data_IF_758034916414
#
_entry.id   IF_758034916414
#
_cell.length_a   1.000
_cell.length_b   1.000
_cell.length_c   1.000
_cell.angle_alpha   90.00
_cell.angle_beta   90.00
_cell.angle_gamma   90.00
#
_symmetry.space_group_name_H-M   'P 1'
#
loop_
_entity.id
_entity.type
_entity.pdbx_description
1 polymer ?
#
# COMPACT_ATOMS: atom_id res chain seq x y z
N UNK A 1 -141.93 -41.50 -43.19
CA UNK A 1 -141.86 -39.97 -43.69
C UNK A 1 -141.42 -39.05 -42.59
N UNK A 2 -141.71 -40.00 -41.31
CA UNK A 2 -141.26 -39.15 -39.67
C UNK A 2 -139.65 -38.93 -39.27
N UNK A 3 -139.26 -40.50 -39.49
CA UNK A 3 -137.94 -40.80 -39.59
C UNK A 3 -136.92 -39.83 -39.86
N UNK A 4 -136.96 -39.28 -41.16
CA UNK A 4 -136.30 -38.51 -41.97
C UNK A 4 -135.77 -36.75 -41.64
N UNK A 5 -137.42 -36.59 -40.66
CA UNK A 5 -137.32 -35.40 -40.35
C UNK A 5 -136.79 -35.51 -38.71
N UNK A 6 -136.37 -36.37 -38.06
CA UNK A 6 -136.35 -36.36 -37.11
C UNK A 6 -134.54 -36.72 -36.63
N UNK A 7 -133.81 -37.72 -38.26
CA UNK A 7 -132.34 -37.46 -38.53
C UNK A 7 -132.04 -36.19 -38.94
N UNK A 8 -132.44 -35.37 -39.85
CA UNK A 8 -132.66 -34.20 -40.65
C UNK A 8 -132.44 -33.03 -39.21
N UNK A 9 -133.77 -32.80 -38.10
CA UNK A 9 -133.25 -32.17 -37.23
C UNK A 9 -132.17 -32.79 -35.69
N UNK A 10 -131.72 -33.53 -36.08
CA UNK A 10 -130.71 -34.22 -34.79
C UNK A 10 -129.12 -33.38 -35.62
N UNK A 11 -129.57 -33.84 -37.15
CA UNK A 11 -128.12 -33.28 -37.52
C UNK A 11 -128.08 -31.33 -37.32
N UNK A 12 -128.97 -31.24 -37.67
CA UNK A 12 -129.21 -29.61 -37.94
C UNK A 12 -128.98 -29.32 -36.30
N UNK A 13 -129.66 -29.77 -35.42
CA UNK A 13 -129.22 -29.72 -34.07
C UNK A 13 -128.19 -30.02 -33.59
N UNK A 14 -127.24 -30.65 -33.93
CA UNK A 14 -125.57 -31.31 -33.92
C UNK A 14 -124.72 -30.22 -34.39
N UNK A 15 -125.69 -29.56 -35.57
CA UNK A 15 -124.34 -28.60 -36.70
C UNK A 15 -124.73 -27.24 -35.74
N UNK A 16 -126.00 -26.68 -34.78
CA UNK A 16 -126.11 -25.89 -34.11
C UNK A 16 -125.49 -26.02 -32.49
N UNK A 17 -125.33 -27.19 -31.96
CA UNK A 17 -124.66 -27.60 -30.42
C UNK A 17 -123.10 -26.94 -30.47
N UNK A 18 -122.43 -27.59 -31.86
CA UNK A 18 -121.16 -27.06 -31.62
C UNK A 18 -120.82 -26.11 -31.81
N UNK A 19 -121.70 -24.96 -32.34
CA UNK A 19 -121.03 -23.93 -32.36
C UNK A 19 -121.44 -22.81 -31.77
N UNK A 20 -122.31 -23.47 -30.55
CA UNK A 20 -123.10 -22.08 -29.26
C UNK A 20 -122.24 -21.97 -28.44
N UNK A 21 -120.70 -22.82 -28.36
CA UNK A 21 -119.95 -23.11 -26.80
C UNK A 21 -117.87 -22.42 -27.09
N UNK A 22 -118.06 -21.85 -28.99
CA UNK A 22 -116.64 -21.50 -28.83
C UNK A 22 -117.05 -20.14 -29.19
N UNK A 23 -116.41 -19.49 -27.67
CA UNK A 23 -116.82 -18.15 -28.28
C UNK A 23 -115.97 -17.53 -29.11
N UNK A 24 -116.04 -17.02 -30.34
CA UNK A 24 -115.15 -16.38 -31.19
C UNK A 24 -114.06 -15.07 -30.84
N UNK A 25 -114.25 -15.03 -29.84
CA UNK A 25 -113.39 -14.11 -29.07
C UNK A 25 -112.14 -14.18 -28.41
N UNK A 26 -110.94 -14.18 -28.94
CA UNK A 26 -109.62 -14.09 -27.99
C UNK A 26 -109.22 -12.82 -27.74
N UNK A 27 -109.19 -12.10 -26.79
CA UNK A 27 -109.08 -11.38 -25.72
C UNK A 27 -107.11 -11.76 -25.49
N UNK A 28 -106.22 -10.60 -25.75
CA UNK A 28 -104.69 -10.49 -25.32
C UNK A 28 -104.97 -10.23 -23.57
N UNK A 29 -104.08 -10.97 -23.13
CA UNK A 29 -103.65 -10.43 -21.89
C UNK A 29 -102.60 -9.55 -21.63
N UNK A 30 -102.31 -9.24 -23.03
CA UNK A 30 -101.30 -8.07 -22.55
C UNK A 30 -101.56 -6.53 -23.99
N UNK A 31 -102.41 -6.77 -24.58
CA UNK A 31 -103.24 -5.66 -25.14
C UNK A 31 -104.15 -5.21 -24.74
N UNK A 32 -105.23 -5.99 -23.96
CA UNK A 32 -106.82 -6.08 -23.95
C UNK A 32 -107.17 -6.08 -25.43
N UNK A 33 -106.89 -6.40 -26.30
CA UNK A 33 -107.60 -6.22 -27.61
C UNK A 33 -108.27 -7.46 -27.87
N UNK A 34 -109.18 -7.20 -28.50
CA UNK A 34 -110.42 -8.31 -28.62
C UNK A 34 -110.06 -8.79 -30.32
N UNK A 35 -109.27 -10.20 -29.90
CA UNK A 35 -109.06 -10.33 -31.60
C UNK A 35 -110.53 -11.66 -32.18
N UNK A 36 -111.39 -11.03 -33.33
CA UNK A 36 -111.82 -12.19 -34.11
C UNK A 36 -111.23 -13.36 -34.63
N UNK A 37 -111.95 -14.43 -34.21
CA UNK A 37 -111.75 -15.29 -35.20
C UNK A 37 -113.06 -16.16 -35.86
N UNK A 38 -112.94 -16.61 -37.07
CA UNK A 38 -113.89 -17.13 -37.60
C UNK A 38 -113.66 -18.73 -37.43
N UNK A 39 -114.32 -19.14 -36.29
CA UNK A 39 -114.58 -20.63 -35.53
C UNK A 39 -114.92 -21.21 -36.94
N UNK A 40 -115.68 -21.04 -37.96
CA UNK A 40 -116.12 -22.23 -38.88
C UNK A 40 -114.59 -22.25 -39.64
N UNK A 41 -113.81 -21.21 -39.71
CA UNK A 41 -112.65 -21.78 -40.69
C UNK A 41 -111.07 -22.39 -39.27
N UNK A 42 -111.50 -22.57 -37.84
CA UNK A 42 -111.04 -23.41 -36.97
C UNK A 42 -111.23 -24.35 -37.29
N UNK A 43 -112.19 -25.21 -38.10
CA UNK A 43 -112.95 -26.70 -38.00
C UNK A 43 -111.46 -27.65 -38.88
N UNK A 44 -111.21 -28.29 -37.51
CA UNK A 44 -110.76 -29.66 -37.45
C UNK A 44 -110.95 -30.31 -37.86
N UNK A 45 -109.46 -31.17 -38.36
CA UNK A 45 -109.19 -32.44 -38.10
C UNK A 45 -110.02 -33.34 -38.74
N UNK A 46 -110.71 -33.73 -39.89
CA UNK A 46 -110.75 -33.85 -41.08
C UNK A 46 -109.55 -34.78 -41.34
N UNK A 47 -109.75 -36.16 -41.03
CA UNK A 47 -108.69 -37.26 -40.95
C UNK A 47 -107.88 -37.57 -42.79
N UNK A 48 -106.58 -37.10 -41.91
CA UNK A 48 -105.33 -38.25 -43.27
C UNK A 48 -106.09 -39.04 -43.56
N UNK A 49 -106.30 -38.29 -45.13
CA UNK A 49 -106.41 -38.66 -46.31
C UNK A 49 -105.67 -38.34 -47.72
N UNK A 50 -104.45 -38.49 -47.81
CA UNK A 50 -103.85 -38.32 -49.24
C UNK A 50 -103.35 -36.84 -49.44
N UNK A 51 -102.10 -36.61 -49.08
CA UNK A 51 -101.68 -35.74 -49.93
C UNK A 51 -101.25 -34.67 -49.98
N UNK A 52 -100.60 -33.39 -48.96
CA UNK A 52 -100.67 -32.28 -48.60
C UNK A 52 -100.26 -31.17 -47.17
N UNK A 53 -98.92 -30.90 -48.10
CA UNK A 53 -98.51 -30.54 -46.02
C UNK A 53 -99.43 -29.67 -45.38
N UNK A 54 -99.17 -30.43 -44.12
CA UNK A 54 -99.41 -29.80 -42.76
C UNK A 54 -99.26 -28.48 -42.84
N UNK A 55 -100.00 -27.50 -42.91
CA UNK A 55 -100.46 -26.61 -42.48
C UNK A 55 -100.50 -26.03 -41.18
N UNK A 56 -99.63 -25.91 -39.84
CA UNK A 56 -100.22 -25.66 -38.64
C UNK A 56 -101.04 -24.46 -38.40
N UNK A 57 -102.08 -24.66 -38.31
CA UNK A 57 -103.07 -23.82 -37.95
C UNK A 57 -102.61 -22.69 -37.43
N UNK A 58 -102.20 -21.42 -37.52
CA UNK A 58 -101.24 -20.17 -36.66
C UNK A 58 -102.82 -19.50 -36.61
N UNK A 59 -102.96 -19.06 -34.73
CA UNK A 59 -103.75 -18.19 -34.59
C UNK A 59 -104.00 -16.97 -35.31
N UNK A 60 -104.24 -16.28 -35.36
CA UNK A 60 -104.21 -15.03 -35.95
C UNK A 60 -103.18 -13.71 -34.61
N UNK A 61 -102.27 -13.18 -35.06
CA UNK A 61 -101.68 -12.18 -34.16
C UNK A 61 -103.12 -11.18 -33.31
N UNK A 62 -102.69 -11.17 -32.37
CA UNK A 62 -103.29 -9.51 -31.48
C UNK A 62 -103.01 -8.54 -32.53
N UNK A 63 -104.22 -7.62 -32.65
CA UNK A 63 -104.39 -6.43 -33.43
C UNK A 63 -103.73 -5.62 -32.38
N UNK A 64 -103.55 -5.23 -31.56
CA UNK A 64 -102.48 -4.28 -30.69
C UNK A 64 -100.67 -5.09 -30.50
N UNK A 65 -100.73 -6.06 -29.95
CA UNK A 65 -99.46 -6.16 -29.81
C UNK A 65 -98.77 -7.10 -30.75
N UNK A 66 -99.32 -7.60 -31.95
CA UNK A 66 -98.81 -8.28 -32.82
C UNK A 66 -98.30 -9.82 -32.36
N UNK A 67 -98.19 -10.39 -31.03
CA UNK A 67 -97.97 -11.71 -30.98
C UNK A 67 -99.03 -12.89 -30.45
N UNK A 68 -99.13 -14.02 -30.86
CA UNK A 68 -100.26 -14.73 -30.77
C UNK A 68 -100.24 -15.16 -29.17
N UNK A 69 -98.79 -15.43 -28.28
CA UNK A 69 -98.69 -16.14 -27.31
C UNK A 69 -99.64 -15.94 -25.67
N UNK A 70 -99.83 -14.14 -26.04
CA UNK A 70 -100.81 -14.08 -25.00
C UNK A 70 -102.46 -13.82 -25.26
N UNK A 71 -102.87 -14.58 -26.16
CA UNK A 71 -104.18 -14.66 -26.62
C UNK A 71 -104.92 -15.57 -25.48
N UNK A 72 -105.84 -14.84 -24.69
CA UNK A 72 -106.83 -16.23 -23.84
C UNK A 72 -108.02 -16.33 -24.53
N UNK A 73 -108.86 -17.21 -24.36
CA UNK A 73 -110.10 -17.75 -25.20
C UNK A 73 -110.91 -16.96 -23.91
N UNK A 74 -111.83 -16.64 -25.20
CA UNK A 74 -113.19 -15.18 -24.65
C UNK A 74 -113.23 -13.54 -24.14
N UNK A 75 -114.35 -13.01 -23.97
CA UNK A 75 -114.20 -11.58 -24.13
C UNK A 75 -114.11 -11.26 -22.72
N UNK A 76 -112.89 -12.10 -22.39
CA UNK A 76 -112.51 -11.68 -20.27
C UNK A 76 -111.66 -9.76 -20.38
N UNK A 77 -112.00 -8.95 -19.72
CA UNK A 77 -111.21 -7.89 -19.49
C UNK A 77 -109.67 -8.12 -18.42
N UNK A 78 -109.07 -8.03 -19.25
CA UNK A 78 -107.57 -8.14 -18.57
C UNK A 78 -107.16 -6.38 -18.11
N UNK A 79 -107.99 -5.27 -18.35
CA UNK A 79 -107.32 -3.90 -17.60
C UNK A 79 -107.04 -4.01 -16.44
N UNK A 80 -107.66 -4.69 -15.27
CA UNK A 80 -107.13 -4.84 -13.83
C UNK A 80 -105.58 -5.50 -14.10
N UNK A 81 -105.33 -6.83 -14.36
CA UNK A 81 -103.96 -7.51 -14.54
C UNK A 81 -103.27 -6.41 -15.16
N UNK A 82 -103.46 -5.86 -16.13
CA UNK A 82 -102.45 -4.97 -17.27
C UNK A 82 -102.19 -3.68 -16.07
N UNK A 83 -103.20 -3.30 -14.96
CA UNK A 83 -103.23 -1.97 -14.34
C UNK A 83 -102.39 -2.48 -13.57
N UNK A 84 -102.30 -3.39 -13.15
CA UNK A 84 -101.49 -4.49 -11.62
C UNK A 84 -100.05 -4.58 -11.91
N UNK A 85 -99.96 -4.77 -13.26
CA UNK A 85 -98.38 -5.29 -13.80
C UNK A 85 -97.77 -4.56 -14.22
N UNK A 86 -98.35 -2.80 -14.79
CA UNK A 86 -97.88 -1.69 -15.27
C UNK A 86 -97.09 -1.19 -13.70
N UNK A 87 -98.45 -0.76 -13.15
CA UNK A 87 -97.95 -0.70 -11.58
C UNK A 87 -96.85 -1.31 -10.42
N UNK A 88 -96.77 -2.84 -10.89
CA UNK A 88 -95.81 -2.99 -10.57
C UNK A 88 -94.38 -2.99 -10.57
N UNK A 89 -94.25 -2.94 -12.66
CA UNK A 89 -93.33 -2.23 -13.36
C UNK A 89 -92.73 -0.74 -13.09
N UNK A 90 -94.10 -0.23 -12.58
CA UNK A 90 -93.57 1.38 -12.21
C UNK A 90 -93.07 1.35 -10.55
N UNK A 91 -93.53 0.66 -9.87
CA UNK A 91 -92.94 0.44 -8.32
C UNK A 91 -91.61 -0.41 -8.50
N UNK A 92 -91.24 -1.08 -9.66
CA UNK A 92 -89.96 -1.58 -9.68
C UNK A 92 -88.98 -0.52 -10.21
N UNK A 93 -89.67 0.07 -11.07
CA UNK A 93 -88.63 1.36 -11.90
C UNK A 93 -88.07 2.35 -10.57
N UNK A 94 -89.22 2.92 -10.08
CA UNK A 94 -89.27 3.61 -8.43
C UNK A 94 -88.14 3.16 -7.67
N UNK A 95 -87.70 1.84 -7.55
CA UNK A 95 -87.06 1.15 -6.35
C UNK A 95 -85.77 0.50 -6.79
N UNK A 96 -85.74 1.08 -8.36
CA UNK A 96 -84.59 0.30 -8.84
C UNK A 96 -83.57 1.31 -8.96
N UNK A 97 -83.43 2.51 -8.67
CA UNK A 97 -82.68 3.93 -8.48
C UNK A 97 -82.22 3.68 -6.93
N UNK A 98 -83.20 4.05 -5.84
CA UNK A 98 -82.28 4.08 -4.71
C UNK A 98 -81.43 2.71 -4.11
N UNK A 99 -82.17 1.54 -4.89
CA UNK A 99 -81.22 0.50 -4.15
C UNK A 99 -80.14 0.58 -5.56
N UNK A 100 -79.40 1.07 -6.54
CA UNK A 100 -78.35 0.89 -7.43
C UNK A 100 -77.70 2.04 -6.46
N UNK A 101 -77.92 3.38 -5.83
CA UNK A 101 -77.51 3.86 -5.51
C UNK A 101 -76.87 3.35 -4.00
N UNK A 102 -77.49 2.56 -3.29
CA UNK A 102 -77.35 1.92 -2.07
C UNK A 102 -76.06 0.74 -2.29
N UNK A 103 -76.18 0.12 -3.71
CA UNK A 103 -75.22 -0.60 -4.07
C UNK A 103 -73.70 0.06 -4.33
N UNK A 104 -74.22 1.06 -5.01
CA UNK A 104 -72.83 2.34 -5.46
C UNK A 104 -72.20 2.45 -3.73
N UNK A 105 -72.98 3.36 -2.99
CA UNK A 105 -72.67 3.58 -1.71
C UNK A 105 -71.47 2.48 -0.96
N UNK A 106 -71.93 1.38 -1.03
CA UNK A 106 -71.70 0.23 0.04
C UNK A 106 -69.91 0.03 -1.01
N UNK A 107 -70.25 -0.66 -2.13
CA UNK A 107 -69.39 -0.50 -2.87
C UNK A 107 -68.06 0.90 -3.31
N UNK A 108 -68.45 2.04 -3.34
CA UNK A 108 -67.66 3.00 -2.89
C UNK A 108 -66.70 2.85 -1.65
N UNK A 109 -67.34 2.63 -0.62
CA UNK A 109 -67.08 2.73 0.91
C UNK A 109 -66.12 1.58 1.41
N UNK A 110 -66.22 0.42 0.75
CA UNK A 110 -65.59 -0.48 0.39
C UNK A 110 -63.90 -0.20 -0.33
N UNK A 111 -64.12 0.25 -1.43
CA UNK A 111 -63.07 0.86 -2.08
C UNK A 111 -62.10 2.40 -1.24
N UNK A 112 -62.89 3.02 -0.90
CA UNK A 112 -62.26 4.26 0.14
C UNK A 112 -61.54 3.50 1.05
N UNK A 113 -61.85 2.35 2.23
CA UNK A 113 -61.26 1.36 3.18
C UNK A 113 -60.04 1.10 2.62
N UNK A 114 -60.50 0.06 1.23
CA UNK A 114 -58.91 -0.44 0.53
C UNK A 114 -57.93 0.52 0.09
N UNK A 115 -58.39 1.68 -0.26
CA UNK A 115 -56.96 3.01 -0.73
C UNK A 115 -56.64 3.47 1.00
N UNK A 116 -57.44 3.75 1.62
CA UNK A 116 -56.88 4.42 3.03
C UNK A 116 -55.86 3.15 3.86
N UNK A 117 -56.32 2.30 3.40
CA UNK A 117 -55.45 1.02 4.52
C UNK A 117 -54.06 0.91 3.31
N UNK A 118 -54.17 1.13 1.83
CA UNK A 118 -53.10 1.11 1.32
C UNK A 118 -52.15 2.03 1.38
N UNK A 119 -53.10 3.41 1.24
CA UNK A 119 -52.18 4.85 1.76
C UNK A 119 -51.46 4.97 3.21
N UNK A 120 -51.68 4.24 4.17
CA UNK A 120 -51.55 3.58 5.51
C UNK A 120 -50.01 2.96 5.64
N UNK A 121 -50.28 1.71 4.81
CA UNK A 121 -49.57 0.75 4.97
C UNK A 121 -47.99 1.40 3.77
N UNK A 122 -48.74 2.24 3.40
CA UNK A 122 -47.41 2.97 2.25
C UNK A 122 -46.55 3.87 2.93
N UNK A 123 -47.36 4.70 3.67
CA UNK A 123 -46.82 5.95 4.75
C UNK A 123 -45.74 5.13 5.58
N UNK A 124 -46.19 3.93 5.98
CA UNK A 124 -45.52 2.87 7.37
C UNK A 124 -44.23 2.86 6.82
N UNK A 125 -44.61 1.76 5.49
CA UNK A 125 -42.78 1.65 5.04
C UNK A 125 -42.04 2.81 4.50
N UNK A 126 -42.41 3.94 3.90
CA UNK A 126 -41.64 4.76 3.46
C UNK A 126 -41.34 5.46 4.88
N UNK A 127 -41.74 5.91 5.52
CA UNK A 127 -41.32 5.92 7.07
C UNK A 127 -40.16 5.50 7.65
N UNK A 128 -40.55 3.42 7.81
CA UNK A 128 -39.62 2.65 7.85
C UNK A 128 -38.33 2.58 7.43
N UNK A 129 -38.16 3.02 5.88
CA UNK A 129 -37.11 3.30 4.99
C UNK A 129 -36.47 4.56 5.73
N UNK A 130 -37.65 5.39 5.95
CA UNK A 130 -36.34 6.64 6.18
C UNK A 130 -35.96 6.43 8.17
N UNK A 131 -36.39 5.72 8.65
CA UNK A 131 -35.65 5.40 9.56
C UNK A 131 -34.71 4.45 10.03
N UNK A 132 -34.64 3.46 9.03
CA UNK A 132 -33.89 2.92 8.12
C UNK A 132 -32.13 3.70 8.23
N UNK A 133 -32.77 4.40 6.94
CA UNK A 133 -31.28 4.97 6.41
C UNK A 133 -31.07 6.11 7.89
N UNK A 134 -31.70 7.06 8.46
CA UNK A 134 -31.47 7.44 9.26
C UNK A 134 -30.14 7.08 10.29
N UNK A 135 -31.00 5.39 10.60
CA UNK A 135 -30.02 4.42 11.68
C UNK A 135 -28.67 4.26 11.02
N UNK A 136 -28.66 3.60 9.61
CA UNK A 136 -27.80 3.83 8.87
C UNK A 136 -26.57 4.61 8.74
N UNK A 137 -26.97 5.83 8.70
CA UNK A 137 -26.13 7.01 8.83
C UNK A 137 -25.51 7.79 9.98
N UNK A 138 -26.49 7.28 11.52
CA UNK A 138 -26.03 7.24 12.50
C UNK A 138 -24.73 6.63 13.07
N UNK A 139 -25.43 4.27 12.62
CA UNK A 139 -23.88 4.09 12.61
C UNK A 139 -22.91 4.30 12.56
N UNK A 140 -22.74 4.73 10.88
CA UNK A 140 -21.61 4.95 10.11
C UNK A 140 -20.74 5.91 10.97
N UNK A 141 -21.61 7.26 11.12
CA UNK A 141 -20.98 8.88 11.98
C UNK A 141 -20.48 8.45 12.93
N UNK A 142 -21.03 7.38 14.02
CA UNK A 142 -20.60 6.90 15.44
C UNK A 142 -19.89 6.29 15.09
N UNK A 143 -19.12 5.22 13.99
CA UNK A 143 -18.14 4.61 13.55
C UNK A 143 -17.41 5.11 13.16
N UNK A 144 -17.78 6.36 12.70
CA UNK A 144 -16.35 7.46 12.01
C UNK A 144 -15.50 8.11 13.28
N UNK A 145 -16.73 8.93 14.39
CA UNK A 145 -15.94 9.34 15.63
C UNK A 145 -15.31 8.86 16.60
N UNK A 146 -15.91 7.46 16.71
CA UNK A 146 -14.87 6.51 17.19
C UNK A 146 -13.41 6.40 17.13
N UNK A 147 -13.62 5.44 15.89
CA UNK A 147 -12.03 5.74 15.25
C UNK A 147 -11.23 6.92 15.02
N UNK A 148 -11.89 8.26 15.11
CA UNK A 148 -11.14 9.59 14.45
C UNK A 148 -10.83 9.85 16.61
N UNK A 149 -11.62 9.21 17.39
CA UNK A 149 -11.14 9.57 18.34
C UNK A 149 -10.28 8.91 18.77
N UNK A 150 -10.08 7.67 18.96
CA UNK A 150 -9.19 6.25 19.01
C UNK A 150 -7.77 6.67 18.57
N UNK A 151 -7.54 7.38 17.10
CA UNK A 151 -6.78 7.63 16.52
C UNK A 151 -6.02 9.08 16.86
N UNK A 152 -6.57 10.11 17.19
CA UNK A 152 -6.39 11.18 17.84
C UNK A 152 -5.80 10.88 19.60
N UNK A 153 -6.54 10.17 20.14
CA UNK A 153 -5.82 9.33 21.39
C UNK A 153 -4.33 8.78 21.54
N UNK A 154 -3.97 7.86 20.13
CA UNK A 154 -3.01 7.34 19.86
C UNK A 154 -1.85 8.39 19.38
N UNK A 155 -2.41 9.33 18.62
CA UNK A 155 -1.71 10.85 18.44
C UNK A 155 -1.09 11.59 19.88
N UNK A 156 -2.25 11.55 20.91
CA UNK A 156 -2.19 12.21 21.83
C UNK A 156 -0.25 11.18 22.93
N UNK A 157 -0.80 10.13 22.65
CA UNK A 157 -0.14 9.01 23.25
C UNK A 157 1.48 9.04 22.84
N UNK A 158 1.96 9.47 21.76
CA UNK A 158 2.95 9.71 21.21
C UNK A 158 3.47 10.91 21.81
N UNK A 159 2.93 12.11 21.60
CA UNK A 159 2.97 13.49 21.91
C UNK A 159 3.65 13.70 23.48
N UNK A 160 2.96 12.50 24.26
CA UNK A 160 3.16 12.71 25.78
C UNK A 160 4.49 11.91 25.79
N UNK A 161 4.97 10.68 25.15
CA UNK A 161 5.91 10.09 25.14
C UNK A 161 7.38 10.67 24.46
N UNK A 162 7.35 11.56 23.78
CA UNK A 162 8.18 11.97 22.96
C UNK A 162 8.76 12.79 23.36
N UNK A 163 10.39 12.76 23.55
CA UNK A 163 11.58 12.92 23.76
C UNK A 163 11.34 15.03 23.81
N UNK A 164 11.55 15.37 25.19
CA UNK A 164 11.42 17.36 25.09
C UNK A 164 12.16 17.77 23.79
N UNK A 165 12.90 17.84 23.59
CA UNK A 165 14.00 18.49 22.03
C UNK A 165 12.99 18.34 20.67
N UNK A 166 12.16 16.90 20.97
CA UNK A 166 11.76 16.66 19.46
C UNK A 166 10.58 17.40 19.91
N UNK A 167 9.97 16.74 20.97
CA UNK A 167 8.46 17.61 21.26
C UNK A 167 8.79 19.31 20.97
N UNK A 168 9.76 20.02 21.39
CA UNK A 168 10.09 21.35 21.13
C UNK A 168 10.16 22.03 19.99
N UNK A 169 10.88 20.55 19.22
CA UNK A 169 11.11 20.95 17.79
C UNK A 169 9.92 21.09 16.44
N UNK A 170 8.70 20.29 17.22
CA UNK A 170 7.87 19.94 16.59
C UNK A 170 6.44 21.09 17.17
N UNK A 171 6.58 21.66 17.57
CA UNK A 171 5.49 22.57 18.35
C UNK A 171 6.26 24.12 18.24
N UNK A 172 7.71 24.04 18.14
CA UNK A 172 8.20 25.48 17.51
C UNK A 172 7.50 25.94 16.20
N UNK A 173 6.64 27.08 16.46
CA UNK A 173 6.59 27.92 15.31
C UNK A 173 7.54 28.24 14.26
N UNK A 174 7.41 27.27 12.83
CA UNK A 174 8.58 27.40 11.97
C UNK A 174 7.80 28.74 11.27
N UNK A 175 8.04 29.47 11.52
CA UNK A 175 7.38 31.07 10.84
C UNK A 175 8.69 31.21 10.15
N UNK A 176 9.59 30.08 9.47
CA UNK A 176 10.56 30.35 8.33
C UNK A 176 9.61 31.02 6.95
N UNK A 177 9.21 32.09 7.20
CA UNK A 177 9.56 32.82 5.87
C UNK A 177 10.83 32.82 5.53
N UNK A 178 11.37 31.86 4.97
CA UNK A 178 13.04 32.48 5.30
C UNK A 178 12.88 33.09 3.48
N UNK A 179 13.05 33.85 3.82
CA UNK A 179 13.15 35.30 2.39
C UNK A 179 14.54 35.19 2.35
N UNK A 180 15.22 34.49 2.12
CA UNK A 180 16.19 33.89 1.13
C UNK A 180 16.12 33.30 0.01
N UNK A 181 16.30 34.23 -0.70
CA UNK A 181 16.87 34.32 -2.22
C UNK A 181 17.30 32.71 -2.28
N UNK A 182 17.02 32.43 -3.87
CA UNK A 182 17.62 31.17 -4.51
C UNK A 182 17.28 29.77 -4.01
N UNK A 183 15.70 29.28 -4.60
CA UNK A 183 15.71 27.79 -5.31
C UNK A 183 14.41 27.82 -6.20
N UNK A 184 14.10 27.99 -7.10
CA UNK A 184 12.64 27.62 -7.80
C UNK A 184 11.99 26.51 -7.42
N UNK A 185 11.53 26.04 -5.69
CA UNK A 185 10.70 25.10 -5.74
C UNK A 185 10.08 25.79 -4.26
N UNK A 186 8.52 25.79 -4.53
CA UNK A 186 7.58 26.90 -3.52
C UNK A 186 8.27 25.94 -1.80
N UNK A 187 8.76 26.86 -1.09
CA UNK A 187 8.74 26.01 0.25
C UNK A 187 7.37 24.85 0.57
N UNK A 188 7.47 24.06 1.47
CA UNK A 188 6.26 23.37 1.61
C UNK A 188 5.47 24.41 2.72
N UNK A 189 4.79 25.47 2.51
CA UNK A 189 3.48 26.15 3.45
C UNK A 189 3.43 25.07 4.85
N UNK A 190 4.12 25.11 5.94
CA UNK A 190 4.69 24.87 7.02
C UNK A 190 3.43 25.65 7.45
N UNK A 191 1.92 25.21 7.58
CA UNK A 191 0.67 25.72 8.25
C UNK A 191 1.53 25.72 10.21
N UNK A 192 1.07 26.99 10.28
CA UNK A 192 1.49 27.63 11.65
C UNK A 192 -0.08 26.78 12.64
N UNK A 193 0.96 25.58 13.58
CA UNK A 193 0.32 25.03 14.08
C UNK A 193 -0.16 25.89 15.55
N UNK A 194 -1.15 25.68 15.81
CA UNK A 194 -1.72 26.51 17.14
C UNK A 194 -1.69 25.01 18.18
N UNK A 195 -1.07 25.74 19.47
CA UNK A 195 -0.56 24.37 20.58
C UNK A 195 -0.65 25.22 21.63
N UNK A 196 -0.35 24.67 22.70
CA UNK A 196 -0.58 24.77 24.12
C UNK A 196 0.99 24.99 24.94
N UNK A 197 1.06 25.97 25.43
CA UNK A 197 2.50 26.79 25.84
C UNK A 197 1.76 26.43 27.42
N UNK A 198 1.03 26.52 28.07
CA UNK A 198 1.32 25.79 29.45
C UNK A 198 1.00 24.78 29.57
N UNK A 199 2.09 23.93 30.56
CA UNK A 199 2.39 22.14 31.00
C UNK A 199 0.95 22.02 31.23
N UNK A 200 0.32 22.73 31.99
CA UNK A 200 -0.94 22.58 32.73
C UNK A 200 -2.09 22.03 31.85
N UNK A 201 -2.08 23.00 31.19
CA UNK A 201 -3.22 23.23 30.01
C UNK A 201 -3.00 22.06 29.10
N UNK A 202 -2.00 21.33 28.92
CA UNK A 202 -1.70 20.23 28.23
C UNK A 202 -1.63 19.28 29.07
N UNK A 203 -1.85 19.05 29.94
CA UNK A 203 -1.85 18.08 31.32
C UNK A 203 -3.31 17.52 31.06
N UNK A 204 -3.99 18.67 31.20
CA UNK A 204 -5.85 18.37 31.27
C UNK A 204 -6.09 18.02 29.82
N UNK A 205 -5.50 18.04 28.95
CA UNK A 205 -5.78 18.62 27.18
C UNK A 205 -5.33 16.82 27.26
N UNK A 206 -4.59 16.44 27.94
CA UNK A 206 -4.33 14.61 27.36
C UNK A 206 -5.04 13.84 28.25
N UNK A 207 -5.66 14.11 29.07
CA UNK A 207 -6.79 13.33 30.04
C UNK A 207 -8.06 13.05 29.04
N UNK A 208 -8.62 14.10 28.87
CA UNK A 208 -10.04 14.14 27.55
C UNK A 208 -9.66 15.24 27.08
N UNK A 209 -9.23 15.37 25.90
CA UNK A 209 -9.28 16.42 24.87
C UNK A 209 -10.59 16.90 24.44
N UNK A 210 -11.33 15.93 24.42
CA UNK A 210 -12.99 16.41 23.52
C UNK A 210 -13.59 17.16 24.81
N UNK A 211 -13.54 16.72 25.91
CA UNK A 211 -14.13 17.54 27.04
C UNK A 211 -13.04 18.90 27.40
N UNK A 212 -11.84 18.92 27.11
CA UNK A 212 -11.38 20.44 27.41
C UNK A 212 -11.91 21.14 26.06
N UNK A 213 -11.76 21.00 24.97
CA UNK A 213 -12.20 21.84 23.71
C UNK A 213 -13.85 21.89 23.89
N UNK A 214 -14.56 21.36 24.49
CA UNK A 214 -16.15 21.64 24.93
C UNK A 214 -15.94 22.62 26.09
N UNK A 215 -15.11 22.40 27.03
CA UNK A 215 -15.33 23.32 28.18
C UNK A 215 -14.68 24.75 27.87
N UNK A 216 -13.46 24.93 26.85
CA UNK A 216 -13.05 26.46 26.08
C UNK A 216 -13.62 26.74 25.23
N UNK A 217 -15.32 26.20 25.17
CA UNK A 217 -16.43 26.76 24.38
C UNK A 217 -16.25 26.33 22.60
N UNK A 218 -15.58 25.73 22.75
CA UNK A 218 -15.00 24.98 20.97
C UNK A 218 -14.08 26.10 20.29
N UNK A 219 -13.73 26.85 20.98
CA UNK A 219 -12.39 27.92 20.47
C UNK A 219 -11.03 27.53 21.06
N UNK A 220 -10.13 26.42 20.28
CA UNK A 220 -10.19 26.39 18.87
C UNK A 220 -11.29 25.39 18.58
N UNK A 221 -11.68 25.60 17.14
CA UNK A 221 -12.78 24.05 17.04
C UNK A 221 -12.14 22.52 16.83
N UNK A 222 -13.02 21.59 17.54
CA UNK A 222 -12.64 20.66 17.48
C UNK A 222 -11.46 19.47 16.18
N UNK A 223 -12.07 20.09 15.20
CA UNK A 223 -11.43 19.81 14.09
C UNK A 223 -10.43 20.16 13.76
N UNK A 224 -10.05 21.27 13.86
CA UNK A 224 -8.85 22.20 13.91
C UNK A 224 -7.77 21.51 15.39
N UNK A 225 -8.42 21.32 16.34
CA UNK A 225 -7.45 20.66 17.61
C UNK A 225 -6.78 19.64 16.93
N UNK A 226 -7.74 18.34 16.76
CA UNK A 226 -7.71 16.94 15.87
C UNK A 226 -6.57 17.55 14.78
N UNK A 227 -6.93 18.41 14.11
CA UNK A 227 -5.73 18.39 12.61
C UNK A 227 -4.18 18.83 13.45
N UNK A 228 -4.34 19.82 14.37
CA UNK A 228 -3.38 20.51 15.39
C UNK A 228 -2.01 19.18 15.60
N UNK A 229 -3.08 17.94 16.45
CA UNK A 229 -2.74 16.88 17.48
C UNK A 229 -1.82 16.07 16.24
N UNK A 230 -2.69 15.61 14.99
CA UNK A 230 -1.97 14.76 13.89
C UNK A 230 -1.19 15.53 13.61
N UNK A 231 -0.55 17.01 13.01
CA UNK A 231 0.68 18.02 12.24
C UNK A 231 1.66 17.85 13.83
N UNK A 232 1.66 17.78 14.41
CA UNK A 232 2.28 17.39 15.88
C UNK A 232 3.03 16.35 15.51
N UNK A 233 2.41 15.01 16.13
CA UNK A 233 2.92 13.73 16.35
C UNK A 233 3.56 13.51 14.76
N UNK A 234 2.88 14.51 13.63
CA UNK A 234 3.54 14.26 12.35
C UNK A 234 5.18 14.73 12.47
N UNK A 235 4.91 15.60 12.48
CA UNK A 235 6.76 16.78 12.68
C UNK A 235 7.08 15.73 13.61
N UNK A 236 7.14 15.31 15.07
CA UNK A 236 7.39 14.13 15.99
C UNK A 236 8.10 12.96 15.16
N UNK A 237 7.49 12.47 14.68
CA UNK A 237 7.91 10.81 14.04
C UNK A 237 9.24 11.19 12.64
N UNK A 238 8.54 12.83 12.28
CA UNK A 238 9.78 12.74 10.93
C UNK A 238 10.81 13.08 11.72
N UNK A 239 10.87 13.96 12.25
CA UNK A 239 12.11 14.31 13.01
C UNK A 239 13.12 12.77 13.98
N UNK A 240 11.87 11.98 14.31
CA UNK A 240 12.08 10.46 14.83
C UNK A 240 13.50 10.17 13.84
N UNK A 241 12.41 9.67 12.82
CA UNK A 241 13.55 8.99 11.72
C UNK A 241 14.66 9.79 11.37
N UNK A 242 14.60 10.89 11.06
CA UNK A 242 15.76 11.88 10.32
C UNK A 242 16.57 11.54 11.37
N UNK A 243 16.67 12.13 12.38
CA UNK A 243 17.58 10.89 13.81
C UNK A 243 17.62 10.09 13.79
N UNK A 244 17.10 9.21 13.88
CA UNK A 244 17.38 7.50 13.69
C UNK A 244 18.59 7.32 12.34
N UNK A 245 17.85 8.11 11.27
CA UNK A 245 18.80 7.63 9.59
C UNK A 245 19.94 8.64 10.23
N UNK A 246 20.49 9.39 10.78
CA UNK A 246 21.27 10.25 10.87
C UNK A 246 22.66 9.02 11.37
N UNK A 247 22.18 8.76 12.78
CA UNK A 247 22.63 7.49 13.63
C UNK A 247 23.02 6.32 12.92
N UNK A 248 21.97 5.74 11.99
CA UNK A 248 22.46 4.32 11.53
C UNK A 248 23.41 4.76 10.37
N UNK A 249 23.33 6.22 9.60
CA UNK A 249 24.38 6.09 8.51
C UNK A 249 25.47 6.21 9.53
N UNK A 250 26.01 6.81 10.53
CA UNK A 250 27.25 6.79 10.97
C UNK A 250 27.59 5.48 11.48
N UNK A 251 26.54 4.88 12.14
CA UNK A 251 26.68 3.41 12.60
C UNK A 251 27.31 2.56 11.37
N UNK A 252 26.84 2.45 10.36
CA UNK A 252 27.00 1.80 9.01
C UNK A 252 28.39 2.34 8.79
N UNK A 253 29.15 3.69 8.63
CA UNK A 253 30.22 3.75 8.69
C UNK A 253 30.98 3.29 9.30
N UNK A 254 31.05 3.55 11.02
CA UNK A 254 31.89 2.67 11.86
C UNK A 254 32.28 1.59 11.47
N UNK A 255 30.85 0.65 11.57
CA UNK A 255 30.74 -1.03 10.95
C UNK A 255 31.78 -0.94 9.41
N UNK A 256 31.47 -0.28 9.07
CA UNK A 256 32.58 -0.73 7.35
C UNK A 256 33.83 -0.03 7.46
N UNK A 257 34.13 0.71 8.18
CA UNK A 257 35.37 1.03 8.77
C UNK A 257 36.57 -0.27 9.65
N UNK A 258 35.74 -0.12 10.51
CA UNK A 258 36.20 -1.32 11.52
C UNK A 258 36.52 -2.65 10.67
N UNK A 259 35.51 -3.17 9.48
CA UNK A 259 35.80 -4.18 9.13
C UNK A 259 36.71 -3.97 8.08
N UNK A 260 37.06 -2.98 7.31
CA UNK A 260 38.14 -2.65 6.19
C UNK A 260 39.46 -2.50 7.01
N UNK A 261 39.42 -2.24 8.25
CA UNK A 261 40.75 -2.28 9.19
C UNK A 261 41.71 -3.89 9.46
N UNK A 262 40.17 -4.40 9.71
CA UNK A 262 40.81 -5.74 10.40
C UNK A 262 40.89 -6.56 8.69
N UNK A 263 40.39 -6.61 7.61
CA UNK A 263 40.60 -6.88 6.05
C UNK A 263 42.10 -6.26 5.92
N UNK A 264 42.28 -4.85 6.34
CA UNK A 264 43.95 -4.47 5.80
C UNK A 264 44.75 -4.87 6.77
N UNK A 265 44.38 -5.24 8.13
CA UNK A 265 45.58 -5.91 8.78
C UNK A 265 45.99 -7.37 8.31
N UNK A 266 44.56 -8.05 7.95
CA UNK A 266 44.89 -9.77 7.73
C UNK A 266 45.57 -9.55 5.94
N UNK A 267 45.58 -8.61 5.02
CA UNK A 267 46.25 -8.40 4.03
C UNK A 267 47.72 -8.47 4.58
N UNK A 268 47.79 -7.08 4.99
CA UNK A 268 49.35 -7.10 5.52
C UNK A 268 49.88 -8.27 5.76
N UNK A 269 49.67 -8.69 6.98
CA UNK A 269 49.79 -10.40 7.47
C UNK A 269 49.92 -10.68 6.72
N UNK A 270 49.22 -11.46 5.37
CA UNK A 270 49.52 -12.08 4.50
C UNK A 270 50.96 -11.73 3.72
N UNK A 271 51.32 -10.66 3.16
CA UNK A 271 52.14 -9.54 2.78
C UNK A 271 53.53 -10.19 3.39
N UNK A 272 53.39 -9.80 4.57
CA UNK A 272 54.55 -9.92 5.66
C UNK A 272 54.79 -11.44 5.74
N UNK A 273 54.16 -12.63 5.42
CA UNK A 273 54.44 -14.09 5.20
C UNK A 273 54.90 -14.09 4.19
N UNK A 274 54.42 -13.58 3.37
CA UNK A 274 55.01 -14.08 1.54
C UNK A 274 56.47 -13.50 1.19
N UNK A 275 56.81 -11.89 2.10
CA UNK A 275 57.92 -11.44 1.75
C UNK A 275 58.96 -11.75 2.69
N UNK A 276 58.78 -12.13 4.08
CA UNK A 276 59.67 -12.93 4.75
C UNK A 276 60.28 -13.90 4.62
N UNK A 277 60.40 -15.08 3.91
CA UNK A 277 61.39 -15.47 3.18
C UNK A 277 62.24 -15.04 1.99
N UNK A 278 61.59 -14.24 0.95
CA UNK A 278 62.49 -13.55 0.24
C UNK A 278 63.60 -12.50 0.71
N UNK A 279 63.04 -11.78 1.67
CA UNK A 279 63.54 -11.10 2.27
C UNK A 279 65.01 -11.39 3.10
N UNK A 280 64.76 -12.91 3.89
CA UNK A 280 65.59 -13.46 4.46
C UNK A 280 67.04 -14.20 3.58
N UNK A 281 66.38 -13.80 2.60
CA UNK A 281 67.31 -14.56 1.54
C UNK A 281 67.93 -13.93 0.94
N UNK A 282 67.69 -12.64 0.28
CA UNK A 282 68.73 -11.63 0.37
C UNK A 282 69.29 -10.71 1.03
N UNK A 283 68.69 -10.49 2.23
CA UNK A 283 69.88 -10.53 3.57
C UNK A 283 70.94 -11.30 3.49
N UNK A 284 70.84 -12.97 3.58
CA UNK A 284 71.88 -13.43 4.02
C UNK A 284 72.93 -13.69 2.32
N UNK A 285 72.27 -13.00 1.38
CA UNK A 285 73.10 -13.04 0.36
C UNK A 285 73.80 -12.19 0.33
N UNK A 286 73.20 -10.44 0.47
CA UNK A 286 74.26 -9.49 1.06
C UNK A 286 75.08 -9.60 2.10
N UNK A 287 74.58 -9.95 3.26
CA UNK A 287 75.38 -10.58 3.69
C UNK A 287 76.70 -11.24 3.47
N UNK A 288 76.65 -12.32 2.74
CA UNK A 288 77.92 -13.51 2.02
C UNK A 288 78.91 -12.39 1.49
N UNK A 289 77.68 -11.50 0.36
CA UNK A 289 78.94 -10.92 -0.64
C UNK A 289 79.62 -10.27 -0.02
N UNK A 290 79.27 -9.28 1.25
CA UNK A 290 80.06 -8.02 1.78
C UNK A 290 81.05 -9.03 2.53
N UNK A 291 80.46 -10.24 3.32
CA UNK A 291 81.70 -11.05 4.33
C UNK A 291 83.18 -11.70 3.23
N UNK A 292 82.51 -11.72 1.83
CA UNK A 292 83.59 -11.95 0.78
C UNK A 292 84.34 -11.04 0.02
N UNK A 293 84.02 -9.70 0.03
CA UNK A 293 84.87 -8.55 0.15
C UNK A 293 85.54 -7.95 1.38
N UNK A 294 85.40 -8.31 2.42
CA UNK A 294 85.81 -7.94 3.44
C UNK A 294 87.21 -8.86 3.52
N UNK A 295 86.61 -10.04 3.37
CA UNK A 295 87.97 -10.84 3.41
C UNK A 295 88.93 -10.90 2.27
N UNK A 296 88.29 -10.62 1.08
CA UNK A 296 89.45 -10.08 0.13
C UNK A 296 89.98 -8.54 0.15
N UNK A 297 89.18 -7.72 1.05
CA UNK A 297 90.25 -6.57 1.44
C UNK A 297 91.13 -6.81 2.53
N UNK A 298 90.91 -7.55 3.43
CA UNK A 298 92.06 -8.19 4.65
C UNK A 298 92.98 -8.71 3.86
N UNK A 299 92.77 -9.17 2.88
CA UNK A 299 93.99 -10.76 2.39
C UNK A 299 94.98 -9.20 1.80
N UNK A 300 94.24 -8.11 0.76
CA UNK A 300 95.49 -7.23 0.39
C UNK A 300 96.12 -6.13 1.65
N UNK A 301 95.03 -5.76 2.23
CA UNK A 301 95.82 -5.01 3.22
C UNK A 301 96.66 -5.37 4.17
N UNK A 302 96.56 -6.81 4.48
CA UNK A 302 97.37 -8.01 5.28
C UNK A 302 98.69 -8.00 4.06
N UNK A 303 98.47 -8.03 3.37
CA UNK A 303 100.27 -8.11 2.17
C UNK A 303 100.50 -7.41 2.49
N UNK A 304 100.48 -5.78 2.69
CA UNK A 304 101.03 -4.53 2.22
C UNK A 304 101.61 -3.94 4.01
N UNK A 305 100.99 -4.88 5.01
CA UNK A 305 101.38 -4.77 5.79
C UNK A 305 102.77 -5.62 6.33
N UNK A 306 102.47 -6.81 5.45
CA UNK A 306 103.71 -8.01 5.58
C UNK A 306 104.37 -7.48 5.13
N UNK A 307 104.60 -6.79 3.65
CA UNK A 307 105.09 -6.43 2.76
C UNK A 307 106.49 -5.33 3.70
N UNK A 308 105.57 -4.61 5.00
CA UNK A 308 106.66 -3.57 5.21
C UNK A 308 107.22 -4.41 6.36
N UNK A 309 106.63 -4.89 7.18
CA UNK A 309 107.43 -6.07 8.50
C UNK A 309 108.88 -6.83 7.20
N UNK A 310 108.35 -7.43 6.37
CA UNK A 310 109.75 -7.97 5.61
C UNK A 310 110.46 -6.78 5.05
N UNK A 311 110.52 -5.55 4.83
CA UNK A 311 111.43 -4.45 4.10
C UNK A 311 111.95 -3.72 5.56
N UNK A 312 111.17 -4.11 6.64
CA UNK A 312 111.70 -3.45 8.21
C UNK A 312 112.89 -4.44 8.88
N UNK A 313 112.72 -5.59 8.66
CA UNK A 313 113.50 -6.87 8.70
C UNK A 313 114.64 -6.61 8.17
N UNK A 314 114.75 -6.90 6.54
CA UNK A 314 115.84 -6.62 6.08
C UNK A 314 116.42 -5.62 5.76
N UNK A 315 116.18 -4.42 6.49
CA UNK A 315 116.58 -2.93 7.01
C UNK A 315 117.53 -3.39 8.27
N UNK A 316 117.05 -4.08 9.45
CA UNK A 316 117.20 -4.37 10.61
C UNK A 316 118.80 -4.79 9.94
N UNK A 317 118.74 -6.21 9.19
CA UNK A 317 119.78 -7.07 9.03
C UNK A 317 120.98 -6.47 8.19
N UNK A 318 120.42 -5.49 7.57
CA UNK A 318 121.82 -4.65 6.61
C UNK A 318 122.24 -3.79 7.99
N UNK A 319 121.88 -3.20 8.74
CA UNK A 319 122.14 -2.36 9.68
C UNK A 319 123.23 -3.10 10.71
N UNK A 320 122.49 -4.44 10.95
CA UNK A 320 123.28 -5.25 11.66
C UNK A 320 124.77 -5.94 11.21
N UNK A 321 124.68 -6.24 10.03
CA UNK A 321 125.54 -6.51 9.33
C UNK A 321 126.96 -5.57 8.86
N UNK A 322 126.10 -3.75 8.67
CA UNK A 322 127.05 -2.82 9.09
C UNK A 322 127.78 -2.58 9.83
N UNK A 323 127.01 -2.45 10.68
CA UNK A 323 127.08 -2.59 12.54
C UNK A 323 128.51 -3.70 12.79
N UNK A 324 128.34 -5.02 12.37
CA UNK A 324 128.94 -5.58 12.47
C UNK A 324 130.83 -5.58 11.94
N UNK A 325 130.35 -5.21 10.60
CA UNK A 325 131.36 -4.75 9.79
C UNK A 325 132.52 -3.88 10.10
N UNK A 326 132.17 -2.69 10.41
CA UNK A 326 132.73 -1.35 11.12
C UNK A 326 133.49 -2.32 12.40
N UNK A 327 132.55 -2.72 13.41
CA UNK A 327 132.79 -3.10 14.65
C UNK A 327 134.28 -4.12 14.32
N UNK A 328 134.49 -4.60 13.51
CA UNK A 328 135.64 -5.42 12.89
C UNK A 328 136.24 -4.57 12.13
N UNK A 329 136.37 -3.46 11.69
CA UNK A 329 136.92 -2.54 11.07
C UNK A 329 137.50 -1.78 12.38
N UNK A 330 137.06 -1.61 13.69
CA UNK A 330 137.47 -0.66 14.49
C UNK A 330 137.99 -1.54 14.99
N UNK A 331 138.23 -2.93 15.83
CA UNK A 331 139.12 -4.10 16.24
C UNK A 331 139.97 -4.23 15.39
N UNK A 332 140.01 -3.99 14.29
CA UNK A 332 141.47 -4.20 13.54
C UNK A 332 142.19 -3.16 13.62
N UNK A 333 142.12 -2.00 13.37
CA UNK A 333 142.53 -0.93 13.42
C UNK A 333 143.00 -0.62 14.97
N UNK A 334 142.44 -1.21 16.07
CA UNK A 334 142.69 -0.88 17.48
C UNK A 334 143.83 -2.02 17.63
N UNK A 335 143.73 -3.18 17.43
CA UNK A 335 144.42 -4.23 17.70
C UNK A 335 146.37 -3.74 16.75
N UNK A 336 145.97 -3.17 15.57
CA UNK A 336 147.04 -2.26 14.79
C UNK A 336 148.00 -1.18 15.54
N UNK A 337 146.95 -0.01 16.00
CA UNK A 337 147.47 0.46 17.19
C UNK A 337 147.79 0.56 18.52
N UNK A 338 147.28 -0.69 19.02
CA UNK A 338 147.58 -1.20 20.35
C UNK A 338 149.39 -2.05 20.02
N UNK A 339 149.67 -2.61 19.34
CA UNK A 339 151.09 -3.09 18.25
C UNK A 339 151.66 -2.35 18.43
N UNK A 340 151.53 -0.92 17.25
CA UNK A 340 152.14 0.10 17.25
C UNK A 340 152.43 0.94 18.65
N UNK A 341 152.00 1.22 19.78
CA UNK A 341 152.00 1.63 20.75
C UNK A 341 152.73 0.73 21.82
N UNK A 342 152.71 -0.79 22.06
CA UNK A 342 153.42 -1.80 22.56
C UNK A 342 154.91 -1.83 22.19
N UNK A 343 154.86 -1.44 20.67
CA UNK A 343 156.07 -1.33 20.19
C UNK A 343 156.89 0.12 20.48
N UNK A 344 156.37 0.95 20.19
CA UNK A 344 156.75 2.36 20.71
C UNK A 344 157.57 2.58 22.34
N UNK A 345 156.48 1.97 22.90
CA UNK A 345 156.76 2.01 24.70
C UNK A 345 158.01 1.33 25.12
N UNK A 346 158.62 0.13 24.66
CA UNK A 346 159.50 -0.43 24.33
C UNK A 346 160.56 -0.17 23.45
N UNK A 347 160.58 0.83 22.84
CA UNK A 347 161.49 1.52 22.36
C UNK A 347 162.28 3.15 22.96
N UNK A 348 161.50 3.48 24.10
CA UNK A 348 161.30 4.43 24.88
C UNK A 348 160.80 5.72 23.94
N UNK A 349 159.75 5.87 22.88
CA UNK A 349 159.46 6.80 22.30
C UNK A 349 157.91 7.27 23.20
N UNK A 350 157.73 8.28 22.59
CA UNK A 350 156.32 9.32 23.29
C UNK A 350 155.00 8.86 22.46
N UNK A 351 154.39 8.36 22.93
CA UNK A 351 152.90 7.60 22.53
C UNK A 351 151.42 8.65 22.47
N UNK A 352 151.65 8.74 20.89
CA UNK A 352 150.37 9.18 20.77
C UNK A 352 148.85 8.60 20.98
N UNK A 353 147.75 9.28 21.19
CA UNK A 353 146.82 8.80 22.02
C UNK A 353 145.67 8.62 20.83
N UNK A 354 144.66 7.40 21.37
CA UNK A 354 144.39 6.58 19.95
C UNK A 354 143.03 7.44 19.09
N UNK A 355 143.21 8.18 18.24
CA UNK A 355 142.28 8.81 17.14
C UNK A 355 141.14 7.55 16.92
N UNK A 356 140.29 7.48 17.61
CA UNK A 356 138.92 7.08 16.42
C UNK A 356 138.50 7.98 15.67
N UNK A 357 138.82 8.01 14.60
CA UNK A 357 138.44 8.96 13.21
C UNK A 357 136.99 9.02 13.46
N UNK A 358 136.55 9.83 13.08
CA UNK A 358 135.55 10.75 12.83
C UNK A 358 134.90 10.09 11.42
N UNK A 359 133.56 10.01 11.19
CA UNK A 359 133.27 8.89 9.86
C UNK A 359 133.41 10.28 8.69
N UNK A 360 134.19 10.52 8.60
CA UNK A 360 134.75 11.12 7.33
C UNK A 360 135.00 10.69 5.79
N UNK A 361 135.33 9.13 6.11
CA UNK A 361 135.47 8.72 4.77
C UNK A 361 134.88 6.93 4.72
N UNK A 362 133.65 7.39 3.96
CA UNK A 362 132.53 6.53 3.41
C UNK A 362 132.86 6.79 1.67
N UNK A 363 132.71 5.80 1.34
CA UNK A 363 133.09 5.87 -0.19
C UNK A 363 131.12 5.66 -0.57
N UNK A 364 130.55 6.56 -0.95
CA UNK A 364 129.38 6.81 -1.71
C UNK A 364 129.22 5.59 -2.45
N UNK A 365 128.28 4.35 -1.91
CA UNK A 365 128.17 3.48 -3.12
C UNK A 365 127.00 4.35 -4.29
N UNK A 366 127.02 4.06 -5.56
CA UNK A 366 126.66 4.55 -6.96
C UNK A 366 125.32 4.19 -6.27
N UNK A 367 124.01 5.33 -6.69
CA UNK A 367 122.76 4.69 -6.87
C UNK A 367 122.50 4.06 -7.51
N UNK A 368 122.13 2.84 -7.87
CA UNK A 368 121.45 2.14 -9.21
C UNK A 368 120.43 2.59 -9.11
N UNK A 369 120.24 3.06 -10.38
CA UNK A 369 118.57 3.50 -10.73
C UNK A 369 117.90 2.32 -11.23
N UNK A 370 116.56 2.29 -10.49
CA UNK A 370 115.81 1.25 -10.78
C UNK A 370 114.55 1.92 -10.77
N UNK A 371 114.50 2.59 -12.13
CA UNK A 371 112.87 2.60 -12.47
C UNK A 371 111.95 2.03 -12.61
N UNK A 372 110.91 2.04 -11.66
CA UNK A 372 109.45 1.41 -12.05
C UNK A 372 109.02 1.38 -12.87
N UNK A 373 108.64 0.50 -13.90
CA UNK A 373 107.93 0.79 -15.15
C UNK A 373 106.01 0.95 -14.79
N UNK A 374 105.72 2.12 -15.73
CA UNK A 374 104.08 1.53 -15.74
C UNK A 374 103.38 0.95 -15.84
N UNK A 375 102.43 0.51 -15.22
CA UNK A 375 101.08 -0.33 -15.60
C UNK A 375 100.01 0.52 -15.49
#
# INVERSE_FOLDING_TARGET
MQRQWEDEIVQYLDKCSVSQYATPYLTCCVCNCINFIDVPSIRGLQSRAKGGSSVFESLPPCCGCGRTRHLRTGATSFHAEIALETQAVEDFQKKRVPAAIDMQRVVRGRLGRLEAKRRRLERERYARKIFNAAACIQKRVRGIQARTRSDIERCIFIIVNAHPLVYAYATTTTTSTTSSSSSQQPPPVVETVFWYDSAEEFGVFCWDYREFVRRTGGRPPLWRVEANVREVTRRILNREYVLVTRLQARWRGITARSSIYELKKQVGWLRSLRHSPAIRIQRQLRTHQCRRRCKRLRRDVGRDVRMSDYATLHQQRQQAETKRYLQQTLMTKYRHHFQHTSAVKLLGGTVEPFQAATPESQPTPQAGSCVPNKS
#
